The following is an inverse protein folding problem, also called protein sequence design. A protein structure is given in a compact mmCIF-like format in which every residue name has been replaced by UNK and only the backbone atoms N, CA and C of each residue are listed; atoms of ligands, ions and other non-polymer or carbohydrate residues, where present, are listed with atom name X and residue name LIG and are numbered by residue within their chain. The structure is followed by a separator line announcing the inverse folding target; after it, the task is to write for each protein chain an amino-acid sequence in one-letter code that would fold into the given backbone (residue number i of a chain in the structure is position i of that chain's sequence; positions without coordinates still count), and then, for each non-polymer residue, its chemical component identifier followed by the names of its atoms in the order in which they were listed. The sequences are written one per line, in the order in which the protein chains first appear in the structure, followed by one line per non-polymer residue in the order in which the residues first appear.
data_IF_037930203215
#
_entry.id   IF_037930203215
#
_cell.length_a   1.000
_cell.length_b   1.000
_cell.length_c   1.000
_cell.angle_alpha   90.00
_cell.angle_beta   90.00
_cell.angle_gamma   90.00
#
_symmetry.space_group_name_H-M   'P 1'
#
loop_
_entity.id
_entity.type
_entity.pdbx_description
1 polymer ?
#
# COMPACT_ATOMS: atom_id res chain seq x y z
N UNK A 1 -5.91 7.57 -4.79
CA UNK A 1 -6.29 9.05 -3.68
C UNK A 1 -5.10 10.07 -4.15
N UNK A 2 -4.10 10.53 -4.15
CA UNK A 2 -3.17 11.25 -4.28
C UNK A 2 -3.35 11.68 -5.49
N UNK A 3 -3.59 10.62 -6.61
CA UNK A 3 -3.66 11.29 -7.85
C UNK A 3 -5.05 12.34 -8.08
N UNK A 4 -5.97 11.93 -7.93
CA UNK A 4 -7.33 12.95 -7.25
C UNK A 4 -7.04 14.37 -6.79
N UNK A 5 -6.34 13.76 -5.62
CA UNK A 5 -6.22 15.35 -5.25
C UNK A 5 -4.94 15.76 -6.19
N UNK A 6 -3.92 15.62 -6.60
CA UNK A 6 -3.33 16.27 -7.36
C UNK A 6 -3.72 16.72 -9.25
N UNK A 7 -5.36 16.09 -9.55
CA UNK A 7 -6.04 16.91 -10.16
C UNK A 7 -6.99 17.64 -9.38
N UNK A 8 -7.47 18.15 -8.35
CA UNK A 8 -8.00 18.71 -7.54
C UNK A 8 -7.47 20.05 -7.32
N UNK A 9 -6.31 19.79 -7.71
CA UNK A 9 -5.53 20.95 -7.40
C UNK A 9 -5.02 21.97 -8.93
N UNK A 10 -5.72 21.54 -9.51
CA UNK A 10 -5.52 22.34 -11.26
C UNK A 10 -6.70 22.57 -11.62
N UNK A 11 -7.94 21.85 -11.33
CA UNK A 11 -9.33 21.74 -11.81
C UNK A 11 -10.33 22.02 -10.50
N UNK A 12 -11.85 22.63 -10.96
CA UNK A 12 -12.88 22.66 -9.71
C UNK A 12 -13.03 21.29 -9.10
N UNK A 13 -13.15 21.61 -7.79
CA UNK A 13 -13.14 20.20 -6.74
C UNK A 13 -14.68 19.58 -7.59
N UNK A 14 -15.64 20.14 -7.91
CA UNK A 14 -16.74 19.59 -8.04
C UNK A 14 -17.06 18.41 -9.93
N UNK A 15 -15.74 19.24 -10.34
CA UNK A 15 -15.53 18.56 -11.86
C UNK A 15 -14.53 17.09 -11.61
N UNK A 16 -14.24 17.46 -10.43
CA UNK A 16 -12.98 15.99 -9.88
C UNK A 16 -13.73 15.02 -9.52
N UNK A 17 -14.98 15.64 -8.52
CA UNK A 17 -15.58 14.56 -7.84
C UNK A 17 -16.53 14.25 -8.69
N UNK A 18 -17.12 14.90 -9.59
CA UNK A 18 -18.28 14.36 -10.59
C UNK A 18 -17.83 12.95 -11.14
N UNK A 19 -15.89 13.35 -12.00
CA UNK A 19 -15.26 12.83 -12.86
C UNK A 19 -14.75 11.32 -12.31
N UNK A 20 -14.61 11.09 -11.03
CA UNK A 20 -13.97 10.29 -10.30
C UNK A 20 -14.85 9.86 -9.08
N UNK A 21 -16.68 9.81 -9.63
CA UNK A 21 -17.91 9.03 -8.58
C UNK A 21 -17.63 9.33 -7.43
N UNK A 22 -17.09 10.59 -6.56
CA UNK A 22 -16.94 10.71 -5.42
C UNK A 22 -17.55 12.21 -4.81
N UNK A 23 -17.75 12.36 -3.57
CA UNK A 23 -18.20 13.84 -3.71
C UNK A 23 -17.34 14.75 -2.81
N UNK A 24 -17.30 15.74 -3.26
CA UNK A 24 -16.10 16.90 -2.84
C UNK A 24 -15.76 16.51 -1.33
N UNK A 25 -16.26 16.60 -0.22
CA UNK A 25 -16.00 15.74 0.85
C UNK A 25 -15.17 14.99 1.06
N UNK A 26 -15.46 14.06 0.19
CA UNK A 26 -14.34 12.89 0.11
C UNK A 26 -13.13 13.27 -0.17
N UNK A 27 -12.84 14.55 -1.15
CA UNK A 27 -11.77 15.05 -1.48
C UNK A 27 -10.99 15.97 -0.37
N UNK A 28 -12.00 16.73 0.14
CA UNK A 28 -11.65 17.78 1.50
C UNK A 28 -11.02 16.23 2.73
N UNK A 29 -11.49 15.89 2.47
CA UNK A 29 -11.13 14.60 3.88
C UNK A 29 -10.04 13.99 3.53
N UNK A 30 -9.91 13.63 2.15
CA UNK A 30 -8.36 13.18 1.68
C UNK A 30 -7.21 14.07 2.15
N UNK A 31 -8.00 15.20 1.89
CA UNK A 31 -6.32 16.10 1.58
C UNK A 31 -6.19 16.41 3.35
N UNK A 32 -6.12 16.19 4.34
CA UNK A 32 -5.96 15.82 5.67
C UNK A 32 -5.13 14.77 5.43
N UNK A 33 -5.54 13.49 5.04
CA UNK A 33 -4.33 12.18 5.23
C UNK A 33 -3.37 12.25 4.16
N UNK A 34 -3.55 13.17 2.73
CA UNK A 34 -2.41 12.10 2.01
C UNK A 34 -2.27 13.57 0.83
N UNK A 35 -2.81 14.65 1.62
CA UNK A 35 -2.42 16.20 0.61
C UNK A 35 -1.28 16.37 0.99
N UNK A 36 -0.56 15.98 2.12
CA UNK A 36 1.22 16.56 1.98
C UNK A 36 2.17 15.25 1.36
N UNK A 37 1.77 14.46 0.69
CA UNK A 37 1.96 13.42 -0.18
C UNK A 37 2.73 13.82 -0.97
N UNK A 38 3.82 13.70 -1.60
CA UNK A 38 4.65 13.61 -3.04
C UNK A 38 4.23 13.18 -3.96
N UNK A 39 4.36 12.20 -5.15
CA UNK A 39 4.59 11.67 -6.04
C UNK A 39 5.97 10.99 -5.63
N UNK A 40 6.78 11.24 -5.17
CA UNK A 40 8.14 10.42 -5.08
C UNK A 40 7.28 9.84 -3.35
N UNK A 41 7.05 10.46 -2.68
CA UNK A 41 6.35 9.37 -1.46
C UNK A 41 5.65 8.45 -1.93
N UNK A 42 4.72 8.26 -2.64
CA UNK A 42 3.86 7.47 -3.19
C UNK A 42 4.24 6.20 -4.04
N UNK A 43 5.72 6.74 -4.74
CA UNK A 43 6.48 5.42 -5.25
C UNK A 43 7.72 4.38 -4.24
N UNK A 44 7.96 5.53 -3.43
CA UNK A 44 8.75 4.92 -2.42
C UNK A 44 7.41 4.03 -1.77
N UNK A 45 6.33 3.91 -1.42
CA UNK A 45 5.70 3.39 -0.79
C UNK A 45 4.92 2.32 -1.34
N UNK A 46 4.68 2.17 -2.48
CA UNK A 46 4.75 1.28 -3.66
C UNK A 46 5.85 0.37 -3.29
N UNK A 47 7.07 0.79 -3.90
CA UNK A 47 7.87 -0.16 -3.19
C UNK A 47 8.60 -0.82 -2.47
N UNK A 48 8.17 -0.04 -0.62
CA UNK A 48 8.31 -0.81 0.14
C UNK A 48 7.37 -1.75 0.53
N UNK A 49 5.92 -1.45 0.19
CA UNK A 49 4.90 -2.38 0.34
C UNK A 49 5.22 -3.89 -0.41
N UNK A 50 5.87 -3.29 -1.37
CA UNK A 50 6.38 -4.70 -2.62
C UNK A 50 7.51 -5.40 -2.06
N UNK A 51 7.90 -4.80 -1.48
CA UNK A 51 9.66 -5.71 -0.61
C UNK A 51 9.17 -6.05 0.88
N UNK A 52 7.82 -5.62 1.35
CA UNK A 52 7.59 -6.09 2.51
C UNK A 52 6.77 -7.55 2.35
N UNK A 53 5.95 -7.90 1.21
CA UNK A 53 5.71 -8.48 0.64
C UNK A 53 6.53 -9.55 0.21
N UNK A 54 7.51 -9.57 -0.92
CA UNK A 54 8.42 -10.44 -0.79
C UNK A 54 9.32 -11.51 0.24
N UNK A 55 9.69 -10.06 0.83
CA UNK A 55 10.25 -10.65 2.24
C UNK A 55 9.31 -11.48 3.56
N UNK A 56 7.95 -10.95 3.66
CA UNK A 56 7.17 -12.15 4.18
C UNK A 56 6.92 -13.15 3.62
N UNK A 57 7.03 -13.35 2.16
CA UNK A 57 7.08 -14.59 1.41
C UNK A 57 8.41 -15.35 1.65
N UNK A 58 9.19 -15.14 1.93
CA UNK A 58 10.80 -15.21 2.09
C UNK A 58 10.84 -15.99 3.57
N UNK A 59 10.26 -15.08 4.14
CA UNK A 59 9.89 -15.49 5.78
C UNK A 59 9.37 -16.84 5.73
N UNK A 60 7.74 -16.88 5.55
CA UNK A 60 7.02 -18.03 5.78
C UNK A 60 7.49 -19.27 5.04
N UNK A 61 7.83 -18.96 3.34
CA UNK A 61 9.19 -20.68 3.32
C UNK A 61 10.19 -21.06 4.00
N UNK A 62 10.94 -19.90 5.10
CA UNK A 62 11.61 -20.43 5.88
C UNK A 62 11.71 -21.09 6.97
N UNK A 63 10.18 -20.62 8.09
CA UNK A 63 9.72 -20.90 8.95
C UNK A 63 9.15 -22.49 8.25
N UNK A 64 8.24 -22.54 7.15
CA UNK A 64 8.19 -24.04 6.63
C UNK A 64 9.23 -25.33 6.93
N UNK A 65 10.57 -24.63 6.06
CA UNK A 65 11.37 -25.59 5.66
C UNK A 65 12.14 -25.91 6.87
N UNK A 66 12.14 -24.91 8.15
CA UNK A 66 12.49 -25.51 9.96
C UNK A 66 11.56 -26.12 10.69
N UNK A 67 10.30 -26.40 10.20
CA UNK A 67 9.42 -26.68 10.73
C UNK A 67 9.74 -28.09 10.48
N UNK A 68 9.43 -28.46 8.54
CA UNK A 68 9.52 -29.60 8.39
C UNK A 68 10.88 -30.04 9.15
N UNK A 69 12.21 -29.94 9.08
CA UNK A 69 13.48 -30.12 9.49
C UNK A 69 13.44 -30.37 10.81
N UNK A 70 12.10 -29.79 11.79
CA UNK A 70 12.64 -30.61 13.08
C UNK A 70 11.98 -31.70 13.26
N UNK A 71 10.64 -31.24 12.12
CA UNK A 71 9.39 -32.64 12.56
C UNK A 71 10.35 -34.00 12.13
N UNK A 72 11.30 -33.68 11.04
CA UNK A 72 12.44 -34.85 10.53
C UNK A 72 13.03 -35.45 11.77
N UNK A 73 13.84 -34.94 12.52
CA UNK A 73 14.40 -34.63 13.82
C UNK A 73 13.79 -35.43 15.04
N UNK A 74 12.48 -35.06 14.87
CA UNK A 74 11.79 -35.16 16.25
C UNK A 74 11.37 -37.08 15.96
N UNK A 75 10.99 -37.43 14.81
CA UNK A 75 11.15 -38.90 14.36
C UNK A 75 12.28 -39.64 13.94
N UNK A 76 13.64 -39.22 14.59
CA UNK A 76 14.82 -40.35 14.24
C UNK A 76 15.07 -40.75 15.89
N UNK A 77 14.14 -40.45 16.92
CA UNK A 77 14.31 -41.03 18.12
C UNK A 77 12.91 -41.65 18.69
#
# INVERSE_FOLDING_TARGET
MVTILREADKAPVAEVAKKHGISEQTIYNSRQHFGGLEAADVKRLKQLEQENARLKKILAERDLELDVMKEINGKKW
#
